data_IF_190068680513
#
_entry.id   IF_190068680513
#
_cell.length_a   1.000
_cell.length_b   1.000
_cell.length_c   1.000
_cell.angle_alpha   90.00
_cell.angle_beta   90.00
_cell.angle_gamma   90.00
#
_symmetry.space_group_name_H-M   'P 1'
#
loop_
_entity.id
_entity.type
_entity.pdbx_description
1 polymer ?
#
# COMPACT_ATOMS: atom_id res chain seq x y z
N UNK A 1 -3.76 -9.77 -4.88
CA UNK A 1 -4.43 -8.80 -3.71
C UNK A 1 -4.22 -7.35 -4.63
N UNK A 2 -5.11 -6.55 -5.00
CA UNK A 2 -4.40 -5.74 -5.75
C UNK A 2 -5.76 -3.99 -4.92
N UNK A 3 -5.29 -3.08 -4.12
CA UNK A 3 -6.25 -2.37 -3.72
C UNK A 3 -6.28 -0.72 -4.15
N UNK A 4 -7.18 -0.35 -4.32
CA UNK A 4 -7.42 1.13 -5.05
C UNK A 4 -6.78 2.34 -3.71
N UNK A 5 -5.61 3.19 -4.44
CA UNK A 5 -5.58 4.42 -3.58
C UNK A 5 -6.37 5.31 -4.08
N UNK A 6 -7.00 6.09 -3.47
CA UNK A 6 -7.96 7.26 -4.11
C UNK A 6 -7.86 8.12 -2.40
N UNK A 7 -8.19 9.50 -2.33
CA UNK A 7 -8.61 10.33 -1.77
C UNK A 7 -10.25 9.61 -1.92
N UNK A 8 -10.75 9.92 -0.28
CA UNK A 8 -12.03 10.20 -0.24
C UNK A 8 -12.76 11.58 -0.79
N UNK A 9 -13.77 11.80 -0.54
CA UNK A 9 -14.46 12.37 -1.67
C UNK A 9 -14.52 14.16 -1.35
N UNK A 10 -14.66 13.99 0.48
CA UNK A 10 -14.41 15.08 1.33
C UNK A 10 -12.74 15.74 0.80
N UNK A 11 -12.48 14.70 0.89
CA UNK A 11 -10.47 15.33 1.07
C UNK A 11 -10.37 15.81 -0.72
N UNK A 12 -10.51 14.89 -1.63
CA UNK A 12 -10.96 15.67 -2.74
C UNK A 12 -11.74 17.27 -3.02
N UNK A 13 -12.53 17.18 -2.72
CA UNK A 13 -13.38 18.70 -2.85
C UNK A 13 -12.54 19.43 -2.11
N UNK A 14 -11.57 19.21 -1.28
CA UNK A 14 -10.48 20.62 -0.46
C UNK A 14 -9.72 20.54 -0.88
N UNK A 15 -8.92 19.65 -1.85
CA UNK A 15 -7.56 19.86 -2.52
C UNK A 15 -8.06 20.15 -3.97
N UNK A 16 -7.44 21.34 -4.13
CA UNK A 16 -7.89 22.09 -5.67
C UNK A 16 -6.93 22.28 -6.72
N UNK A 17 -5.71 21.83 -6.12
CA UNK A 17 -4.52 21.47 -7.31
C UNK A 17 -4.08 20.43 -7.33
N UNK A 18 -3.63 19.81 -7.96
CA UNK A 18 -2.75 18.60 -8.64
C UNK A 18 -3.44 17.07 -7.83
N UNK A 19 -4.57 16.84 -7.84
CA UNK A 19 -4.98 16.24 -6.74
C UNK A 19 -4.52 14.04 -7.44
N UNK A 20 -4.74 14.68 -8.50
CA UNK A 20 -3.54 13.81 -9.54
C UNK A 20 -2.58 13.05 -8.82
N UNK A 21 -1.55 14.02 -8.70
CA UNK A 21 0.20 13.76 -8.36
C UNK A 21 -0.28 13.63 -6.99
N UNK A 22 -0.96 14.32 -6.13
CA UNK A 22 -0.81 13.86 -5.12
C UNK A 22 -1.33 12.41 -4.42
N UNK A 23 -2.60 11.52 -5.06
CA UNK A 23 -2.86 10.36 -4.62
C UNK A 23 -1.57 9.70 -5.17
N UNK A 24 -0.97 10.08 -6.62
CA UNK A 24 0.20 9.03 -7.15
C UNK A 24 1.34 9.29 -6.13
N UNK A 25 1.17 10.28 -5.21
CA UNK A 25 2.83 10.21 -3.95
C UNK A 25 2.03 9.76 -2.97
N UNK A 26 1.04 10.08 -2.34
CA UNK A 26 0.30 8.67 -1.46
C UNK A 26 0.64 7.09 -1.80
N UNK A 27 0.26 6.63 -3.06
CA UNK A 27 0.29 5.40 -3.71
C UNK A 27 1.78 5.26 -3.35
N UNK A 28 2.79 5.60 -3.99
CA UNK A 28 3.77 5.47 -4.36
C UNK A 28 4.68 5.26 -2.69
N UNK A 29 4.64 6.00 -2.04
CA UNK A 29 5.12 6.02 -0.45
C UNK A 29 4.78 5.21 0.26
N UNK A 30 3.23 4.91 -0.02
CA UNK A 30 2.33 3.30 0.47
C UNK A 30 3.49 2.71 0.35
N UNK A 31 3.78 2.05 -1.30
CA UNK A 31 4.18 1.25 -1.52
C UNK A 31 5.56 0.63 -1.01
N UNK A 32 6.24 2.37 -0.87
CA UNK A 32 7.64 1.89 -0.49
C UNK A 32 7.69 1.86 0.81
N UNK A 33 7.22 3.01 1.52
CA UNK A 33 7.32 2.81 2.91
C UNK A 33 6.84 1.68 3.97
N UNK A 34 5.85 1.17 3.34
CA UNK A 34 5.05 -0.26 4.00
C UNK A 34 6.11 -1.48 3.10
N UNK A 35 7.36 -1.58 2.80
CA UNK A 35 8.00 -2.49 2.28
C UNK A 35 7.92 -3.77 3.58
N UNK A 36 8.48 -3.62 4.98
CA UNK A 36 9.18 -4.14 5.67
C UNK A 36 7.73 -4.43 6.63
N UNK A 37 6.61 -4.24 6.04
CA UNK A 37 5.10 -4.98 6.83
C UNK A 37 4.62 -5.80 5.94
N UNK A 38 5.41 -6.36 4.56
CA UNK A 38 4.79 -7.40 4.19
C UNK A 38 5.13 -8.60 4.12
N UNK A 39 4.28 -9.56 4.74
CA UNK A 39 5.47 -10.56 4.97
C UNK A 39 5.97 -11.34 4.05
N UNK A 40 6.92 -11.81 4.96
CA UNK A 40 7.96 -12.87 4.44
C UNK A 40 7.36 -14.39 4.68
N UNK A 41 7.93 -15.25 3.40
CA UNK A 41 7.29 -16.89 4.00
C UNK A 41 8.75 -17.44 4.01
N UNK A 42 8.56 -18.45 5.17
CA UNK A 42 9.85 -19.48 5.75
C UNK A 42 10.51 -20.28 4.75
N UNK A 43 9.92 -20.22 3.47
CA UNK A 43 10.37 -21.30 2.38
C UNK A 43 11.54 -20.63 1.52
N UNK A 44 12.29 -21.52 1.00
CA UNK A 44 13.12 -20.92 0.08
C UNK A 44 13.36 -19.52 -0.82
N UNK A 45 11.83 -18.97 -1.36
CA UNK A 45 11.64 -17.87 -1.93
C UNK A 45 11.08 -16.68 -1.24
N UNK A 46 11.67 -16.29 -0.08
CA UNK A 46 11.03 -15.72 1.19
C UNK A 46 10.23 -14.28 0.77
N UNK A 47 11.45 -13.85 -0.37
CA UNK A 47 11.22 -12.15 -0.89
C UNK A 47 10.06 -12.58 -1.87
N UNK A 48 9.18 -13.18 -2.51
CA UNK A 48 8.39 -13.12 -3.70
C UNK A 48 7.09 -12.38 -3.73
N UNK A 49 6.61 -12.84 -2.45
CA UNK A 49 5.24 -11.34 -2.31
C UNK A 49 6.06 -10.02 -2.08
N UNK A 50 7.40 -9.42 -1.86
CA UNK A 50 7.66 -8.12 -1.93
C UNK A 50 7.65 -7.82 -3.38
N UNK A 51 9.04 -8.59 -3.82
CA UNK A 51 9.65 -8.76 -5.23
C UNK A 51 8.18 -8.51 -5.85
N UNK A 52 7.18 -9.34 -6.00
CA UNK A 52 6.15 -8.92 -6.77
C UNK A 52 5.54 -7.83 -6.72
N UNK A 53 5.00 -7.16 -5.37
CA UNK A 53 4.60 -6.03 -5.25
C UNK A 53 5.44 -4.80 -5.52
N UNK A 54 6.76 -4.89 -5.64
CA UNK A 54 7.40 -3.90 -5.90
C UNK A 54 7.55 -3.52 -7.70
N UNK A 55 7.53 -4.99 -8.57
CA UNK A 55 7.74 -5.33 -9.81
C UNK A 55 6.37 -4.28 -10.36
N UNK A 56 5.17 -5.13 -9.15
CA UNK A 56 3.65 -4.42 -9.98
C UNK A 56 3.50 -3.01 -10.16
N UNK A 57 4.58 -2.04 -8.65
CA UNK A 57 4.50 -0.63 -8.89
C UNK A 57 3.24 -0.12 -8.41
N UNK A 58 3.31 0.96 -8.86
CA UNK A 58 1.78 1.88 -9.10
C UNK A 58 1.28 2.28 -10.54
N UNK A 59 0.17 1.91 -10.74
CA UNK A 59 -0.79 1.73 -12.08
C UNK A 59 -2.50 2.29 -12.46
N UNK A 60 -2.02 3.19 -12.58
CA UNK A 60 -3.33 4.43 -12.94
C UNK A 60 -3.20 5.43 -13.44
N UNK A 61 -4.41 6.43 -13.09
CA UNK A 61 -4.57 7.68 -13.50
C UNK A 61 -5.85 8.43 -12.94
N UNK A 62 -6.05 9.39 -13.40
CA UNK A 62 -7.44 10.08 -12.71
C UNK A 62 -7.50 10.49 -10.80
N UNK A 63 -6.43 10.22 -10.43
CA UNK A 63 -6.38 9.92 -8.83
C UNK A 63 -7.15 9.10 -8.52
N UNK A 64 -6.53 7.97 -8.99
CA UNK A 64 -6.93 6.70 -8.72
C UNK A 64 -6.16 5.47 -8.87
N UNK A 65 -5.19 5.19 -7.90
CA UNK A 65 -3.73 4.44 -8.22
C UNK A 65 -3.93 2.98 -7.90
N UNK A 66 -3.50 2.13 -7.98
CA UNK A 66 -3.59 0.77 -7.31
C UNK A 66 -2.09 0.40 -7.31
N UNK A 67 -2.18 -0.32 -6.09
CA UNK A 67 -1.07 -1.20 -6.07
C UNK A 67 -1.32 -2.44 -5.43
N UNK A 68 -0.09 -3.42 -5.26
CA UNK A 68 -0.53 -4.88 -4.90
C UNK A 68 0.45 -5.65 -5.58
N UNK A 69 -0.10 -6.89 -5.82
CA UNK A 69 0.83 -8.15 -6.26
C UNK A 69 -0.41 -8.78 -6.76
N UNK A 70 0.05 -9.29 -8.02
CA UNK A 70 -0.58 -10.23 -9.08
C UNK A 70 -0.23 -11.65 -8.91
N UNK A 71 0.62 -12.07 -7.83
CA UNK A 71 0.99 -13.55 -7.48
C UNK A 71 -0.58 -13.99 -6.65
N UNK A 72 -0.88 -15.42 -7.07
CA UNK A 72 -1.71 -16.26 -6.79
C UNK A 72 -2.31 -16.36 -5.09
N UNK A 73 -1.25 -16.42 -4.59
CA UNK A 73 -0.77 -16.74 -2.63
C UNK A 73 -1.26 -15.50 -2.66
N UNK A 74 -1.10 -13.93 -3.08
CA UNK A 74 -1.02 -12.71 -2.32
C UNK A 74 -2.58 -12.56 -1.62
N UNK A 75 -3.49 -13.00 -2.00
CA UNK A 75 -5.00 -12.56 -1.88
C UNK A 75 -5.11 -13.46 -0.44
N UNK A 76 -4.90 -14.57 -0.12
CA UNK A 76 -4.55 -15.74 0.85
C UNK A 76 -4.13 -15.06 2.06
N UNK A 77 -3.04 -14.71 1.85
CA UNK A 77 -1.89 -13.96 2.92
C UNK A 77 -2.48 -12.51 3.44
N UNK A 78 -3.51 -11.72 2.85
CA UNK A 78 -4.00 -10.84 2.96
C UNK A 78 -4.86 -10.94 3.61
N UNK A 79 -5.55 -11.76 3.73
CA UNK A 79 -6.89 -12.09 4.61
C UNK A 79 -6.74 -13.10 5.89
N UNK A 80 -5.54 -13.11 5.79
CA UNK A 80 -4.91 -13.97 7.11
C UNK A 80 -5.64 -13.37 8.60
N UNK A 81 -5.60 -14.03 9.39
CA UNK A 81 -5.68 -14.03 10.53
C UNK A 81 -5.04 -13.23 11.43
N UNK A 82 -4.60 -12.00 11.82
CA UNK A 82 -3.43 -11.89 12.71
C UNK A 82 -3.59 -12.36 14.27
N UNK A 83 -4.67 -12.43 14.99
CA UNK A 83 -4.57 -13.07 16.13
C UNK A 83 -4.12 -15.02 15.78
N UNK A 84 -4.46 -15.10 15.00
CA UNK A 84 -3.92 -17.29 14.77
C UNK A 84 -2.88 -17.40 13.96
N UNK A 85 -2.47 -16.50 13.26
CA UNK A 85 -1.19 -16.46 12.58
C UNK A 85 0.06 -16.11 12.94
N UNK A 86 0.87 -17.21 12.84
CA UNK A 86 2.56 -16.97 13.52
C UNK A 86 3.30 -16.73 12.11
N UNK A 87 3.74 -15.22 12.06
CA UNK A 87 4.36 -14.40 11.01
C UNK A 87 5.67 -14.36 11.47
N UNK A 88 6.62 -14.77 10.41
CA UNK A 88 7.49 -15.28 10.22
C UNK A 88 8.80 -14.09 10.94
N UNK A 89 8.20 -12.89 10.33
CA UNK A 89 9.18 -11.50 9.95
C UNK A 89 8.46 -11.06 11.64
N UNK A 90 9.29 -10.07 12.68
CA UNK A 90 8.25 -9.37 13.34
C UNK A 90 8.08 -7.80 12.43
N UNK A 91 6.82 -7.26 12.87
CA UNK A 91 6.62 -6.04 11.91
C UNK A 91 5.45 -6.37 10.53
N UNK A 92 5.56 -7.77 10.24
CA UNK A 92 4.71 -8.39 9.09
C UNK A 92 3.31 -8.59 9.49
N UNK A 93 2.08 -8.32 8.60
CA UNK A 93 1.20 -8.95 8.62
C UNK A 93 0.33 -8.81 7.62
N UNK A 94 -1.11 -9.47 7.61
CA UNK A 94 -2.33 -9.73 7.25
C UNK A 94 -2.65 -7.46 6.83
N UNK A 95 -3.41 -7.76 5.80
CA UNK A 95 -3.86 -6.04 5.40
C UNK A 95 -2.86 -5.34 5.37
N UNK A 96 -1.24 -5.32 4.85
CA UNK A 96 -0.40 -4.48 5.30
C UNK A 96 -0.86 -3.02 4.83
N UNK A 97 -1.30 -2.76 3.48
CA UNK A 97 -1.60 -1.68 3.16
C UNK A 97 -2.46 -0.76 3.56
N UNK A 98 -3.56 -1.62 3.81
CA UNK A 98 -4.38 -0.51 4.37
C UNK A 98 -4.04 -0.55 6.29
N UNK A 99 -3.40 -1.13 6.49
CA UNK A 99 -2.93 -1.22 8.08
C UNK A 99 -2.17 -0.01 8.02
N UNK A 100 -1.17 0.00 6.73
CA UNK A 100 0.03 1.01 6.83
C UNK A 100 -0.90 2.80 6.32
N UNK A 101 -2.09 2.24 5.70
CA UNK A 101 -2.78 3.84 5.32
C UNK A 101 -3.76 4.13 6.50
N UNK A 102 -3.69 3.31 7.31
CA UNK A 102 -4.76 3.83 8.66
C UNK A 102 -3.88 4.56 9.71
N UNK A 103 -2.55 3.53 9.78
CA UNK A 103 -1.79 4.68 10.79
C UNK A 103 -0.85 6.04 10.25
N UNK A 104 -0.60 5.94 8.64
CA UNK A 104 0.30 6.90 8.39
C UNK A 104 -0.53 7.66 7.21
N UNK A 105 -1.76 7.39 6.84
CA UNK A 105 -2.24 8.22 5.93
C UNK A 105 -2.73 9.48 5.69
N UNK A 106 -2.69 10.05 6.62
CA UNK A 106 -3.70 11.62 7.36
C UNK A 106 -1.60 12.28 6.86
N UNK A 107 -0.61 12.02 7.60
CA UNK A 107 0.90 12.06 7.66
C UNK A 107 1.32 12.37 6.19
N UNK A 108 0.94 10.97 5.18
CA UNK A 108 0.85 10.66 3.49
C UNK A 108 0.71 11.77 2.69
N UNK A 109 -0.76 12.08 3.47
CA UNK A 109 -1.23 13.42 2.45
C UNK A 109 -0.71 14.65 2.51
N UNK A 110 -0.58 15.20 3.89
CA UNK A 110 0.23 15.96 4.39
C UNK A 110 1.33 16.37 3.69
N UNK A 111 2.35 15.31 3.57
CA UNK A 111 3.74 15.23 3.03
C UNK A 111 3.49 15.68 1.37
N UNK A 112 2.17 14.53 0.92
CA UNK A 112 1.76 14.92 -0.37
C UNK A 112 1.57 16.28 -1.30
N UNK A 113 1.04 16.67 0.14
CA UNK A 113 0.08 18.27 -0.56
C UNK A 113 1.32 19.01 -0.65
N UNK A 114 2.33 19.01 0.44
CA UNK A 114 3.84 20.19 0.76
C UNK A 114 4.23 19.60 -0.51
N UNK A 115 4.55 18.71 -1.12
CA UNK A 115 5.61 18.59 -1.81
C UNK A 115 5.27 18.89 -3.28
N UNK A 116 3.97 18.70 -3.65
CA UNK A 116 3.65 18.99 -5.06
C UNK A 116 2.70 20.27 -5.32
N UNK A 117 2.61 21.26 -4.26
CA UNK A 117 2.25 22.87 -4.39
C UNK A 117 3.25 23.91 -4.98
#
# INVERSE_FOLDING_TARGET
MIIDVKLNQRTFDKIQNAPDKIVYSVASNTLHRSYNTIPLSNRKNNGHLRESSMDYGVKGSNAVYKIGSETSYAKYVWVMDNATTHWTTPGTGSKWYINYLKKHGKQLIAESIKENL
#
